data_IF_945726590313
#
_entry.id   IF_945726590313
#
_cell.length_a   1.000
_cell.length_b   1.000
_cell.length_c   1.000
_cell.angle_alpha   90.00
_cell.angle_beta   90.00
_cell.angle_gamma   90.00
#
_symmetry.space_group_name_H-M   'P 1'
#
loop_
_entity.id
_entity.type
_entity.pdbx_description
1 polymer ?
#
# COMPACT_ATOMS: atom_id res chain seq x y z
N UNK A 1 -8.79 -14.27 -10.50
CA UNK A 1 -8.23 -14.88 -8.88
C UNK A 1 -9.58 -14.52 -8.31
N UNK A 2 -9.82 -15.57 -6.93
CA UNK A 2 -10.97 -15.10 -6.55
C UNK A 2 -10.37 -15.41 -4.97
N UNK A 3 -11.20 -14.45 -3.84
CA UNK A 3 -10.85 -14.19 -2.19
C UNK A 3 -12.44 -14.33 -1.62
N UNK A 4 -12.15 -15.35 -0.92
CA UNK A 4 -13.76 -15.91 -0.20
C UNK A 4 -13.71 -15.07 1.73
N UNK A 5 -14.75 -14.56 1.86
CA UNK A 5 -15.62 -14.09 3.28
C UNK A 5 -15.20 -15.00 4.34
N UNK A 6 -14.89 -16.06 4.67
CA UNK A 6 -14.45 -17.04 5.44
C UNK A 6 -14.08 -18.31 4.59
N UNK A 7 -13.48 -18.70 5.21
CA UNK A 7 -12.75 -20.42 4.86
C UNK A 7 -12.77 -21.50 5.66
N UNK A 8 -14.06 -20.75 7.00
CA UNK A 8 -14.84 -21.50 8.03
C UNK A 8 -16.08 -21.90 8.29
N UNK A 9 -16.66 -23.19 8.36
CA UNK A 9 -18.51 -22.68 8.84
C UNK A 9 -17.85 -22.98 10.01
N UNK A 10 -18.50 -22.58 11.36
CA UNK A 10 -18.68 -22.96 12.61
C UNK A 10 -20.40 -23.39 12.70
N UNK A 11 -20.56 -24.82 13.07
CA UNK A 11 -22.22 -25.45 13.30
C UNK A 11 -22.51 -25.42 14.85
N UNK A 12 -24.01 -25.10 14.84
CA UNK A 12 -24.40 -24.71 16.33
C UNK A 12 -25.85 -25.39 16.33
N UNK A 13 -26.53 -25.99 17.15
CA UNK A 13 -27.26 -27.14 17.70
C UNK A 13 -28.74 -26.05 16.56
N UNK A 14 -28.84 -25.01 16.40
CA UNK A 14 -29.83 -24.56 15.40
C UNK A 14 -29.09 -23.38 15.13
N UNK A 15 -30.07 -23.55 13.62
CA UNK A 15 -29.78 -22.59 12.74
C UNK A 15 -27.99 -22.35 12.08
N UNK A 16 -28.17 -23.18 11.11
CA UNK A 16 -26.35 -22.91 10.08
C UNK A 16 -26.70 -22.80 8.77
N UNK A 17 -26.48 -21.58 8.68
CA UNK A 17 -26.38 -21.20 7.34
C UNK A 17 -25.34 -20.19 7.23
N UNK A 18 -24.57 -20.35 6.60
CA UNK A 18 -23.28 -19.83 5.94
C UNK A 18 -23.32 -18.97 4.55
N UNK A 19 -23.35 -17.78 4.59
CA UNK A 19 -23.08 -17.15 3.14
C UNK A 19 -21.72 -17.41 3.26
N UNK A 20 -21.18 -17.60 1.83
CA UNK A 20 -19.46 -17.02 1.30
C UNK A 20 -19.75 -15.95 0.55
N UNK A 21 -19.27 -14.90 0.38
CA UNK A 21 -19.06 -13.79 0.11
C UNK A 21 -17.89 -14.38 -1.63
N UNK A 22 -18.09 -14.63 -2.54
CA UNK A 22 -17.05 -14.93 -3.90
C UNK A 22 -16.72 -13.54 -4.05
N UNK A 23 -15.28 -13.28 -4.56
CA UNK A 23 -15.23 -12.11 -4.89
C UNK A 23 -14.04 -12.21 -5.60
N UNK A 24 -14.18 -11.45 -6.91
CA UNK A 24 -12.97 -11.28 -8.03
C UNK A 24 -12.02 -10.58 -7.12
N UNK A 25 -10.63 -10.85 -7.41
CA UNK A 25 -9.35 -10.14 -7.35
C UNK A 25 -9.00 -9.69 -8.47
N UNK A 26 -9.04 -8.17 -8.61
CA UNK A 26 -8.79 -7.58 -10.13
C UNK A 26 -7.42 -6.92 -9.98
N UNK A 27 -6.76 -6.82 -8.22
CA UNK A 27 -5.41 -6.17 -8.31
C UNK A 27 -4.80 -7.47 -7.40
N UNK A 28 -3.65 -7.13 -7.37
CA UNK A 28 -2.86 -7.88 -6.28
C UNK A 28 -2.87 -5.96 -4.72
N UNK A 29 -3.00 -7.20 -3.61
CA UNK A 29 -2.51 -5.80 -2.74
C UNK A 29 -0.41 -5.51 -2.50
N UNK A 30 0.01 -6.28 -3.06
CA UNK A 30 1.57 -5.54 -3.25
C UNK A 30 1.65 -4.80 -3.82
N UNK A 31 0.66 -4.39 -4.83
CA UNK A 31 1.03 -2.99 -5.28
C UNK A 31 0.96 -1.77 -4.19
N UNK A 32 0.04 -2.23 -3.24
CA UNK A 32 -0.09 -0.78 -2.63
C UNK A 32 0.88 0.01 -1.57
N UNK A 33 0.91 1.06 -1.17
CA UNK A 33 1.69 2.04 -0.46
C UNK A 33 1.56 2.05 0.73
N UNK A 34 2.21 2.05 1.70
CA UNK A 34 2.01 2.73 3.08
C UNK A 34 3.39 3.72 2.87
N UNK A 35 2.61 4.82 3.42
CA UNK A 35 4.08 5.92 3.57
C UNK A 35 3.16 6.99 5.16
N UNK A 36 4.55 6.44 6.02
CA UNK A 36 4.26 6.84 7.38
C UNK A 36 4.95 8.07 7.50
N UNK A 37 4.08 9.49 8.18
CA UNK A 37 4.76 10.16 8.59
C UNK A 37 5.53 10.79 9.96
N UNK A 38 6.36 10.79 10.85
CA UNK A 38 7.33 10.46 11.66
C UNK A 38 6.97 12.15 12.37
N UNK A 39 6.95 12.01 13.68
CA UNK A 39 6.97 13.68 14.49
C UNK A 39 8.17 13.41 15.00
N UNK A 40 8.11 14.30 16.62
CA UNK A 40 9.16 14.66 17.57
C UNK A 40 9.32 13.20 17.91
N UNK A 41 10.68 12.69 18.15
CA UNK A 41 10.81 11.50 19.00
C UNK A 41 10.49 10.26 17.54
N UNK A 42 10.79 10.66 16.25
CA UNK A 42 10.41 9.60 15.57
C UNK A 42 9.11 8.90 15.35
N UNK A 43 7.98 9.53 16.40
CA UNK A 43 6.66 8.75 16.63
C UNK A 43 6.12 9.17 15.38
N UNK A 44 5.06 8.21 15.21
CA UNK A 44 4.30 8.14 14.06
C UNK A 44 2.77 8.92 14.42
N UNK A 45 2.84 9.98 13.48
CA UNK A 45 1.96 10.80 13.80
C UNK A 45 0.95 10.66 12.84
N UNK A 46 1.18 10.37 11.71
CA UNK A 46 0.26 10.25 10.57
C UNK A 46 0.53 8.73 9.46
N UNK A 47 -0.51 8.53 8.20
CA UNK A 47 0.07 7.29 7.77
C UNK A 47 -1.10 7.70 6.55
N UNK A 48 -0.25 7.21 4.90
CA UNK A 48 -1.21 7.20 4.07
C UNK A 48 -0.76 5.85 3.35
N UNK A 49 -2.09 4.89 3.70
CA UNK A 49 -2.55 3.45 3.04
C UNK A 49 -3.13 3.92 1.23
N UNK A 50 -2.53 2.99 0.47
CA UNK A 50 -2.78 2.74 -1.36
C UNK A 50 -3.60 1.94 -1.34
N UNK A 51 -4.82 2.00 -1.85
CA UNK A 51 -5.55 0.48 -1.77
C UNK A 51 -6.03 0.56 -3.61
N UNK A 52 -5.40 -0.39 -4.25
CA UNK A 52 -5.68 0.22 -5.91
C UNK A 52 -6.80 -1.11 -6.10
N UNK A 53 -7.01 -1.89 -5.43
CA UNK A 53 -8.14 -2.46 -5.73
C UNK A 53 -9.51 -1.68 -5.82
N UNK A 54 -9.75 -1.29 -4.25
CA UNK A 54 -10.88 -0.47 -4.24
C UNK A 54 -10.89 1.04 -4.53
N UNK A 55 -10.16 1.57 -5.05
CA UNK A 55 -9.60 2.79 -5.67
C UNK A 55 -9.75 3.59 -5.10
N UNK A 56 -8.92 3.63 -3.87
CA UNK A 56 -8.82 5.00 -2.61
C UNK A 56 -7.73 4.86 -2.33
N UNK A 57 -7.26 5.93 -1.28
CA UNK A 57 -6.51 5.71 -0.02
C UNK A 57 -7.16 6.03 1.11
N UNK A 58 -6.23 5.68 1.49
CA UNK A 58 -6.95 5.91 3.04
C UNK A 58 -5.62 6.89 4.45
N UNK A 59 -5.91 8.10 4.68
CA UNK A 59 -5.24 8.88 5.38
C UNK A 59 -5.32 9.33 6.54
N UNK A 60 -4.89 8.70 7.28
CA UNK A 60 -4.99 8.59 9.25
C UNK A 60 -4.08 9.76 9.52
N UNK A 61 -4.48 10.39 10.91
CA UNK A 61 -3.79 11.53 11.39
C UNK A 61 -4.13 11.01 12.98
N UNK A 62 -3.19 10.72 13.99
CA UNK A 62 -3.77 9.93 15.24
C UNK A 62 -2.84 11.22 16.29
N UNK A 63 -2.26 11.77 16.14
CA UNK A 63 -2.16 12.77 17.17
C UNK A 63 -2.44 14.18 16.59
N UNK A 64 -2.86 14.68 18.09
CA UNK A 64 -2.93 16.08 17.64
C UNK A 64 -1.36 17.27 17.61
N UNK A 65 -0.46 16.57 18.27
CA UNK A 65 0.87 17.35 18.39
C UNK A 65 2.10 16.30 17.83
N UNK A 66 2.16 16.35 16.62
CA UNK A 66 3.02 15.69 15.94
C UNK A 66 4.37 16.11 16.38
N UNK A 67 4.85 17.42 16.96
CA UNK A 67 6.08 18.01 17.35
C UNK A 67 5.51 19.71 17.65
N UNK A 68 5.99 19.49 19.18
CA UNK A 68 5.61 20.23 19.83
C UNK A 68 6.57 21.73 19.57
N UNK A 69 7.53 21.80 18.84
CA UNK A 69 8.13 22.80 18.46
C UNK A 69 7.78 23.34 17.41
N UNK A 70 6.86 23.25 16.46
CA UNK A 70 6.41 23.44 15.66
C UNK A 70 5.13 24.36 15.60
N UNK A 71 4.91 24.98 16.70
CA UNK A 71 3.83 25.39 17.33
C UNK A 71 3.26 26.76 16.50
N UNK A 72 1.93 26.75 16.01
CA UNK A 72 1.80 27.32 14.73
C UNK A 72 2.14 27.84 13.73
N UNK A 73 2.52 26.65 13.27
CA UNK A 73 3.71 26.12 12.45
C UNK A 73 3.53 25.13 11.16
N UNK A 74 3.40 24.98 9.88
CA UNK A 74 2.98 23.93 9.25
C UNK A 74 4.45 23.09 9.33
N UNK A 75 3.90 22.15 9.86
CA UNK A 75 4.84 20.68 9.93
C UNK A 75 4.82 19.84 8.48
N UNK A 76 3.35 19.35 8.33
CA UNK A 76 3.13 18.80 6.99
C UNK A 76 1.74 18.70 6.06
N UNK A 77 2.00 18.33 5.10
CA UNK A 77 0.60 18.42 4.28
C UNK A 77 1.04 17.26 3.26
N UNK A 78 -0.61 17.10 2.79
CA UNK A 78 -1.48 16.25 1.91
C UNK A 78 -2.21 16.54 0.54
N UNK A 79 -1.44 16.54 -0.32
CA UNK A 79 -2.85 17.05 -1.44
C UNK A 79 -2.57 16.03 -2.36
N UNK A 80 -4.38 15.68 -2.92
CA UNK A 80 -4.50 14.56 -4.02
C UNK A 80 -4.95 15.20 -4.96
N UNK A 81 -4.58 15.12 -6.16
CA UNK A 81 -5.28 15.40 -7.54
C UNK A 81 -5.84 14.41 -8.55
N UNK A 82 -7.25 14.40 -9.09
CA UNK A 82 -7.25 13.74 -10.03
C UNK A 82 -6.62 13.64 -11.65
N UNK A 83 -6.80 13.08 -12.47
CA UNK A 83 -6.43 12.36 -14.05
C UNK A 83 -6.89 13.80 -14.27
N UNK A 84 -7.56 14.93 -14.26
CA UNK A 84 -7.62 16.40 -15.17
C UNK A 84 -6.97 17.62 -14.14
N UNK A 85 -5.87 16.97 -13.18
CA UNK A 85 -5.24 17.98 -12.46
C UNK A 85 -6.38 18.91 -11.41
N UNK A 86 -7.23 18.42 -11.01
CA UNK A 86 -8.23 19.11 -10.09
C UNK A 86 -7.68 18.57 -9.10
N UNK A 87 -7.55 19.71 -8.15
CA UNK A 87 -7.10 19.24 -6.52
C UNK A 87 -8.78 18.81 -5.70
N UNK A 88 -8.64 17.50 -5.52
CA UNK A 88 -9.86 17.09 -4.96
C UNK A 88 -10.07 16.61 -3.32
N UNK A 89 -8.55 16.72 -2.87
CA UNK A 89 -8.21 16.33 -0.93
C UNK A 89 -6.70 17.39 -0.99
N UNK A 90 -7.28 18.25 0.17
CA UNK A 90 -5.81 18.40 1.10
C UNK A 90 -6.20 18.08 2.13
N UNK A 91 -5.04 18.42 2.98
CA UNK A 91 -4.92 18.11 4.32
C UNK A 91 -3.27 18.98 5.03
N UNK A 92 -4.26 19.77 5.76
CA UNK A 92 -2.44 20.54 6.17
C UNK A 92 -2.18 20.15 7.85
N UNK A 93 -1.27 20.15 8.33
CA UNK A 93 -1.02 20.22 9.69
C UNK A 93 0.44 20.71 10.30
N UNK A 94 -0.17 21.15 10.96
CA UNK A 94 0.96 22.10 11.91
C UNK A 94 1.65 21.29 12.76
N UNK A 95 2.45 21.60 13.31
CA UNK A 95 3.31 20.87 14.86
C UNK A 95 2.23 20.67 15.70
N UNK A 96 1.28 21.49 16.08
CA UNK A 96 0.52 21.27 17.32
C UNK A 96 -0.94 21.68 16.85
N UNK A 97 -2.04 21.19 17.49
CA UNK A 97 -2.99 21.82 17.21
C UNK A 97 -4.04 21.27 16.28
N UNK A 98 -3.26 19.73 15.35
CA UNK A 98 -3.81 19.24 14.60
C UNK A 98 -5.09 18.29 14.53
N UNK A 99 -6.20 18.42 14.08
CA UNK A 99 -7.17 17.76 13.92
C UNK A 99 -7.26 15.94 13.42
N UNK A 100 -7.31 14.94 14.01
CA UNK A 100 -6.94 13.34 13.89
C UNK A 100 -8.53 13.03 12.88
N UNK A 101 -8.22 12.58 12.34
CA UNK A 101 -8.86 11.99 11.16
C UNK A 101 -8.62 10.93 10.20
N UNK A 102 -9.39 10.23 9.39
CA UNK A 102 -9.40 9.19 9.22
C UNK A 102 -10.30 9.31 7.60
N UNK A 103 -9.97 9.63 6.84
CA UNK A 103 -10.18 10.19 5.64
C UNK A 103 -9.79 9.36 4.46
N UNK A 104 -11.16 8.88 3.67
CA UNK A 104 -11.01 8.07 2.59
C UNK A 104 -11.04 8.62 1.09
N UNK A 105 -10.04 8.89 0.61
CA UNK A 105 -9.98 9.43 -0.89
C UNK A 105 -9.81 8.74 -1.72
N UNK A 106 -10.90 9.03 -3.04
CA UNK A 106 -10.21 8.43 -4.18
C UNK A 106 -9.08 8.68 -4.97
N UNK A 107 -8.23 7.37 -5.28
CA UNK A 107 -7.42 7.09 -6.18
C UNK A 107 -7.51 6.22 -7.16
N UNK A 108 -6.96 6.53 -8.30
CA UNK A 108 -7.12 5.19 -9.46
C UNK A 108 -5.34 5.95 -9.92
N UNK A 109 -5.45 4.79 -11.28
CA UNK A 109 -3.88 5.29 -11.76
C UNK A 109 -4.44 6.51 -12.65
N UNK A 110 -3.07 7.24 -12.46
CA UNK A 110 -3.23 8.92 -13.06
C UNK A 110 -3.47 9.82 -12.45
N UNK A 111 -3.78 9.54 -11.05
CA UNK A 111 -3.98 10.59 -9.92
C UNK A 111 -2.18 10.56 -9.46
N UNK A 112 -2.57 12.02 -9.22
CA UNK A 112 -1.27 12.72 -8.30
C UNK A 112 -1.50 12.66 -6.77
N UNK A 113 -0.07 11.99 -5.88
CA UNK A 113 -0.39 12.48 -4.34
C UNK A 113 0.71 13.62 -4.05
N UNK A 114 0.93 15.00 -3.52
CA UNK A 114 1.74 15.66 -3.44
C UNK A 114 2.06 15.49 -1.63
N UNK A 115 3.17 15.46 -0.91
CA UNK A 115 3.43 15.09 0.18
C UNK A 115 4.44 15.97 0.65
N UNK A 116 4.16 17.15 2.03
CA UNK A 116 4.98 18.17 2.10
C UNK A 116 5.32 17.76 3.79
N UNK A 117 6.87 17.45 3.74
CA UNK A 117 6.99 17.21 5.45
C UNK A 117 8.47 18.34 5.78
N UNK A 118 8.35 18.81 6.92
CA UNK A 118 9.44 19.75 7.20
C UNK A 118 10.85 18.97 7.31
N UNK A 119 10.58 17.87 8.24
CA UNK A 119 11.73 16.87 8.28
C UNK A 119 11.85 15.76 7.94
N UNK A 120 11.84 16.06 6.11
CA UNK A 120 11.55 14.90 4.95
C UNK A 120 12.62 13.20 5.25
N UNK A 121 13.91 14.08 5.69
CA UNK A 121 15.15 13.18 5.57
C UNK A 121 15.06 11.89 6.22
N UNK A 122 14.25 11.98 7.35
CA UNK A 122 14.35 10.85 8.47
C UNK A 122 12.60 10.75 8.89
N UNK A 123 11.77 11.31 8.20
CA UNK A 123 10.28 11.32 9.04
C UNK A 123 9.23 11.56 7.89
N UNK A 124 9.56 11.04 6.95
CA UNK A 124 8.60 11.05 6.00
C UNK A 124 9.16 9.21 5.20
N UNK A 125 8.69 8.09 5.93
CA UNK A 125 9.37 6.94 4.99
C UNK A 125 8.29 6.09 4.71
N UNK A 126 8.69 5.16 3.67
CA UNK A 126 7.90 4.12 2.91
C UNK A 126 8.87 3.03 3.14
N UNK A 127 8.13 1.22 3.10
CA UNK A 127 8.83 0.16 2.77
C UNK A 127 9.75 0.12 1.76
N UNK A 128 9.18 0.71 0.54
CA UNK A 128 9.48 1.26 -1.39
C UNK A 128 10.56 2.64 -0.86
N UNK A 129 11.80 2.57 -1.60
CA UNK A 129 12.65 3.30 -1.72
C UNK A 129 11.87 4.13 -2.95
N UNK A 130 11.14 5.34 -2.62
CA UNK A 130 10.14 6.31 -3.19
C UNK A 130 10.05 7.67 -2.61
N UNK A 131 10.58 7.86 -1.26
CA UNK A 131 10.52 9.09 -1.00
C UNK A 131 12.13 9.78 -1.23
N UNK A 132 12.45 11.01 -1.81
CA UNK A 132 13.11 12.01 -1.75
C UNK A 132 14.02 12.05 -1.00
N UNK A 133 14.44 11.54 -0.03
CA UNK A 133 15.15 12.44 1.67
C UNK A 133 16.05 13.90 0.95
N UNK A 134 16.09 14.81 -0.34
CA UNK A 134 16.74 15.97 -0.08
C UNK A 134 15.60 16.88 -0.78
N UNK A 135 14.50 16.77 -0.66
CA UNK A 135 13.33 17.88 -1.01
C UNK A 135 12.54 17.23 0.41
N UNK A 136 11.75 18.62 0.44
CA UNK A 136 10.44 18.39 1.45
C UNK A 136 9.32 18.35 0.87
N UNK A 137 8.94 18.82 -0.43
CA UNK A 137 8.18 17.95 -1.16
C UNK A 137 8.22 16.51 -2.31
N UNK A 138 7.66 15.55 -1.78
CA UNK A 138 7.59 14.88 -3.09
C UNK A 138 6.25 14.82 -3.15
N UNK A 139 6.42 14.39 -4.70
CA UNK A 139 5.24 14.47 -5.73
C UNK A 139 5.25 12.62 -6.42
N UNK A 140 3.89 12.52 -6.48
CA UNK A 140 3.67 10.94 -6.40
C UNK A 140 2.97 11.02 -7.96
N UNK A 141 2.48 9.96 -8.70
CA UNK A 141 1.85 9.25 -9.54
C UNK A 141 1.18 8.03 -9.28
N UNK A 142 0.38 7.62 -9.28
CA UNK A 142 -0.16 6.67 -9.27
C UNK A 142 -0.20 5.41 -10.20
N UNK A 143 0.48 4.43 -10.39
CA UNK A 143 0.81 3.69 -11.37
C UNK A 143 -0.09 2.42 -11.47
N UNK A 144 -0.37 1.50 -12.60
CA UNK A 144 -0.55 0.12 -12.19
C UNK A 144 0.00 -0.58 -11.24
N UNK A 145 1.21 -0.49 -11.11
CA UNK A 145 2.34 -1.28 -9.95
C UNK A 145 2.82 0.05 -8.65
N UNK A 146 1.71 0.60 -8.44
CA UNK A 146 1.80 1.66 -7.17
C UNK A 146 2.89 2.79 -7.52
N UNK A 147 3.02 3.47 -6.60
CA UNK A 147 3.55 5.12 -6.52
C UNK A 147 4.85 4.88 -7.19
N UNK A 148 4.87 5.93 -8.21
CA UNK A 148 6.19 6.33 -8.84
C UNK A 148 6.33 7.81 -8.46
N UNK A 149 7.55 8.18 -7.79
CA UNK A 149 8.00 9.74 -7.51
C UNK A 149 8.16 10.08 -8.84
N UNK A 150 7.77 11.88 -9.11
CA UNK A 150 7.79 12.40 -10.27
C UNK A 150 9.43 12.76 -10.80
N UNK A 151 10.32 12.71 -9.16
CA UNK A 151 11.79 13.43 -9.41
C UNK A 151 12.26 12.55 -9.11
N UNK A 152 12.16 11.47 -8.47
CA UNK A 152 12.91 10.04 -8.28
C UNK A 152 12.77 9.35 -9.50
N UNK A 153 14.61 8.62 -10.28
CA UNK A 153 14.18 7.87 -11.59
C UNK A 153 13.56 6.36 -10.73
N UNK A 154 12.95 6.05 -10.06
CA UNK A 154 12.24 4.90 -9.36
C UNK A 154 11.64 4.40 -10.46
N UNK A 155 11.28 3.11 -10.43
CA UNK A 155 10.92 1.98 -10.91
C UNK A 155 9.61 1.63 -10.26
N UNK A 156 8.24 1.63 -10.16
CA UNK A 156 7.27 1.41 -9.52
C UNK A 156 7.31 -0.60 -9.80
N UNK A 157 7.48 -1.02 -10.80
CA UNK A 157 7.33 -2.03 -11.50
C UNK A 157 8.73 -3.05 -10.46
N UNK A 158 9.70 -2.74 -10.44
CA UNK A 158 10.54 -3.25 -9.75
C UNK A 158 10.28 -3.16 -8.61
N UNK A 159 9.55 -2.42 -7.73
CA UNK A 159 9.40 -2.07 -6.65
C UNK A 159 8.36 -3.36 -6.51
N UNK A 160 7.55 -3.60 -7.32
CA UNK A 160 6.83 -4.94 -7.13
C UNK A 160 7.16 -6.16 -7.12
N UNK A 161 8.64 -6.30 -8.18
CA UNK A 161 8.99 -7.40 -8.36
C UNK A 161 9.93 -7.84 -6.60
N UNK A 162 10.50 -6.71 -6.02
CA UNK A 162 11.22 -6.64 -4.88
C UNK A 162 10.11 -7.14 -3.69
N UNK A 163 8.83 -7.10 -4.10
CA UNK A 163 7.58 -7.28 -2.98
C UNK A 163 7.05 -8.50 -3.24
N UNK A 164 6.90 -8.98 -4.61
CA UNK A 164 7.29 -10.87 -4.83
C UNK A 164 8.26 -11.31 -3.98
N UNK A 165 9.21 -10.91 -4.47
CA UNK A 165 10.61 -11.61 -3.84
C UNK A 165 10.23 -12.02 -2.45
N UNK A 166 9.91 -10.81 -1.97
CA UNK A 166 10.09 -11.01 -0.11
C UNK A 166 8.87 -11.81 0.36
N UNK A 167 7.69 -11.87 0.03
CA UNK A 167 6.56 -12.56 -0.49
C UNK A 167 6.09 -13.74 -0.23
N UNK A 168 7.01 -14.48 -1.47
CA UNK A 168 7.94 -15.50 -1.84
C UNK A 168 8.68 -16.16 -1.11
N UNK A 169 9.79 -15.18 -0.42
CA UNK A 169 10.74 -15.84 0.72
C UNK A 169 9.67 -16.25 2.04
N UNK A 170 8.68 -15.09 2.66
CA UNK A 170 8.52 -15.53 4.05
C UNK A 170 7.46 -17.29 3.14
N UNK A 171 6.51 -17.45 2.26
CA UNK A 171 6.29 -18.44 1.61
C UNK A 171 7.07 -19.68 2.36
N UNK A 172 8.22 -19.64 1.42
CA UNK A 172 9.08 -20.40 0.94
C UNK A 172 9.98 -21.06 2.93
N UNK A 173 10.18 -19.97 3.50
CA UNK A 173 10.84 -20.10 4.41
C UNK A 173 9.86 -20.98 5.78
N UNK A 174 8.29 -20.47 5.48
CA UNK A 174 7.59 -21.08 6.48
C UNK A 174 6.92 -22.58 6.04
N UNK A 175 7.07 -23.64 6.58
CA UNK A 175 6.99 -24.97 6.57
C UNK A 175 5.17 -25.02 6.54
N UNK A 176 4.30 -24.36 6.71
CA UNK A 176 2.76 -24.31 7.19
C UNK A 176 2.35 -23.81 6.00
N UNK A 177 2.93 -22.60 5.86
CA UNK A 177 2.84 -21.80 4.26
C UNK A 177 2.81 -22.39 2.95
N UNK A 178 3.88 -22.90 3.21
CA UNK A 178 4.44 -23.46 1.79
C UNK A 178 3.37 -24.35 1.54
N UNK A 179 3.15 -25.30 2.35
CA UNK A 179 2.64 -26.98 1.97
C UNK A 179 0.93 -26.67 1.68
N UNK A 180 0.26 -25.14 2.02
CA UNK A 180 -0.81 -24.48 1.04
C UNK A 180 -0.81 -24.75 0.49
N UNK A 181 -2.23 -25.04 -0.37
CA UNK A 181 -2.23 -24.84 -2.00
C UNK A 181 -2.44 -23.53 -2.01
N UNK A 182 -2.53 -22.77 -3.35
CA UNK A 182 -2.63 -21.06 -3.74
C UNK A 182 -4.31 -20.74 -3.69
N UNK A 183 -5.07 -21.70 -3.66
CA UNK A 183 -6.72 -21.74 -3.71
C UNK A 183 -7.15 -21.18 -2.09
N UNK A 184 -6.45 -21.67 -1.29
CA UNK A 184 -6.38 -21.52 -0.06
C UNK A 184 -5.82 -20.61 0.87
N UNK A 185 -4.38 -20.00 0.30
CA UNK A 185 -3.67 -19.49 0.72
C UNK A 185 -3.60 -17.82 -0.24
N UNK A 186 -4.19 -16.72 0.44
CA UNK A 186 -4.12 -15.22 0.23
C UNK A 186 -2.95 -14.44 -0.14
N UNK A 187 -1.83 -14.77 0.63
CA UNK A 187 -0.34 -14.51 -0.08
C UNK A 187 0.02 -15.36 -1.66
N UNK A 188 -0.17 -16.33 -1.56
CA UNK A 188 0.05 -16.81 -2.93
C UNK A 188 -0.75 -16.29 -4.13
N UNK A 189 -2.10 -15.98 -3.63
CA UNK A 189 -3.28 -14.93 -4.50
C UNK A 189 -2.47 -13.80 -5.21
N UNK A 190 -2.13 -13.17 -4.00
CA UNK A 190 -1.34 -11.63 -3.94
C UNK A 190 -0.16 -12.16 -5.17
N UNK A 191 0.57 -12.35 -4.71
CA UNK A 191 1.91 -13.19 -5.52
C UNK A 191 1.63 -13.47 -6.98
N UNK A 192 0.67 -14.43 -7.26
CA UNK A 192 0.23 -14.80 -8.61
C UNK A 192 -0.34 -13.07 -9.56
N UNK A 193 -0.98 -12.98 -8.67
CA UNK A 193 -1.86 -11.46 -9.48
C UNK A 193 -0.44 -10.41 -9.31
N UNK A 194 0.05 -10.31 -8.38
CA UNK A 194 1.11 -9.29 -9.00
C UNK A 194 2.16 -9.63 -10.10
N UNK A 195 2.57 -11.14 -10.49
CA UNK A 195 3.29 -11.60 -11.05
C UNK A 195 3.08 -11.71 -12.30
N UNK A 196 1.25 -11.64 -12.33
CA UNK A 196 0.82 -11.38 -13.68
C UNK A 196 0.32 -9.62 -14.05
N UNK A 197 0.60 -9.29 -13.18
CA UNK A 197 0.59 -7.29 -13.95
C UNK A 197 2.09 -6.92 -14.29
N UNK A 198 3.14 -7.93 -13.91
CA UNK A 198 4.64 -7.23 -14.21
C UNK A 198 4.42 -7.55 -16.05
N UNK A 199 4.97 -6.15 -16.62
CA UNK A 199 5.54 -6.96 -17.78
C UNK A 199 6.32 -7.84 -18.92
N UNK A 200 6.38 -8.17 -19.91
CA UNK A 200 7.11 -9.17 -20.30
C UNK A 200 8.90 -8.37 -20.45
N UNK A 201 9.71 -9.67 -20.51
CA UNK A 201 9.60 -10.30 -19.92
C UNK A 201 9.40 -11.09 -18.23
N UNK A 202 9.68 -10.07 -17.75
CA UNK A 202 9.48 -10.13 -16.27
C UNK A 202 8.52 -11.28 -16.02
N UNK A 203 7.56 -11.24 -16.08
CA UNK A 203 5.98 -11.87 -15.88
C UNK A 203 6.67 -13.33 -16.31
N UNK A 204 6.65 -13.84 -17.44
CA UNK A 204 6.98 -15.10 -17.63
C UNK A 204 8.62 -15.47 -16.93
N UNK A 205 9.25 -14.42 -16.56
CA UNK A 205 10.63 -15.27 -15.51
C UNK A 205 10.53 -15.53 -14.29
N UNK A 206 9.09 -14.82 -13.81
CA UNK A 206 8.68 -14.85 -12.47
C UNK A 206 7.82 -16.16 -12.15
N UNK A 207 6.94 -16.22 -13.35
CA UNK A 207 6.49 -17.13 -13.45
C UNK A 207 6.99 -18.58 -13.10
N UNK A 208 8.26 -18.98 -14.01
CA UNK A 208 8.50 -20.24 -14.11
C UNK A 208 10.07 -19.99 -12.66
N UNK A 209 10.23 -18.99 -12.54
CA UNK A 209 11.03 -19.05 -11.07
C UNK A 209 9.74 -19.39 -9.67
N UNK A 210 8.84 -19.10 -9.77
CA UNK A 210 8.09 -19.36 -8.43
C UNK A 210 7.03 -20.84 -8.88
N UNK A 211 6.70 -21.25 -9.68
CA UNK A 211 6.13 -22.33 -10.62
C UNK A 211 5.69 -23.14 -9.74
N UNK A 212 6.72 -23.74 -8.88
CA UNK A 212 6.93 -24.85 -7.92
C UNK A 212 6.29 -24.79 -6.57
N UNK A 213 6.84 -23.62 -6.26
CA UNK A 213 6.01 -22.86 -4.86
C UNK A 213 4.43 -22.29 -4.82
N UNK A 214 4.36 -22.01 -6.09
CA UNK A 214 2.59 -21.07 -5.77
C UNK A 214 1.99 -22.51 -6.12
N UNK A 215 2.27 -23.34 -7.43
CA UNK A 215 0.96 -24.32 -7.85
C UNK A 215 1.52 -25.62 -7.18
N UNK A 216 1.81 -26.04 -5.94
CA UNK A 216 1.83 -26.94 -5.24
C UNK A 216 0.28 -27.49 -5.14
N UNK A 217 0.08 -29.07 -5.29
CA UNK A 217 -0.95 -29.89 -5.33
C UNK A 217 -1.21 -29.78 -4.17
#
# INVERSE_FOLDING_TARGET
>A
MYHFSTYYACVKEKDNSLTIDVNEMKVSNLVNETIQFLGLGDDQFAELNTDLEQKRAVFTVTTKTPHSYYADEKYASIEVFNEKGEKIYTKEMEGTNVTIVKDTIPLKEGYKIKIYHDEIKKRLTSKATIINPMNKTNEFIMTKWGLKNTYLKNNPEENLMKRIDEEMEEIISNPVLKEIPMQKLEMKKNVWMAINMLSEPQKITYINKYKDSLYNE
#
